data_IF_367002038721
#
_entry.id   IF_367002038721
#
_cell.length_a   1.000
_cell.length_b   1.000
_cell.length_c   1.000
_cell.angle_alpha   90.00
_cell.angle_beta   90.00
_cell.angle_gamma   90.00
#
_symmetry.space_group_name_H-M   'P 1'
#
loop_
_entity.id
_entity.type
_entity.pdbx_description
1 polymer ?
#
# COMPACT_ATOMS: atom_id res chain seq x y z
N UNK A 1 -36.67 -11.39 -8.46
CA UNK A 1 -35.65 -10.37 -7.47
C UNK A 1 -36.23 -8.79 -7.69
N UNK A 2 -37.48 -8.66 -7.64
CA UNK A 2 -37.75 -6.92 -7.49
C UNK A 2 -37.51 -6.14 -6.55
N UNK A 3 -37.03 -6.69 -5.54
CA UNK A 3 -37.01 -5.82 -4.33
C UNK A 3 -35.48 -6.04 -3.88
N UNK A 4 -34.47 -6.67 -4.64
CA UNK A 4 -33.13 -6.56 -4.08
C UNK A 4 -32.20 -5.18 -4.13
N UNK A 5 -31.91 -5.01 -2.84
CA UNK A 5 -31.06 -3.45 -3.04
C UNK A 5 -29.80 -3.89 -2.70
N UNK A 6 -29.01 -4.65 -1.58
CA UNK A 6 -27.61 -5.34 -1.57
C UNK A 6 -27.48 -6.64 -1.27
N UNK A 7 -26.67 -6.95 -2.09
CA UNK A 7 -26.03 -8.17 -2.40
C UNK A 7 -24.12 -8.11 -1.63
N UNK A 8 -24.26 -8.96 -0.87
CA UNK A 8 -22.63 -9.02 -0.07
C UNK A 8 -22.11 -10.62 -0.81
N UNK A 9 -21.30 -10.32 -1.05
CA UNK A 9 -20.55 -11.59 -1.56
C UNK A 9 -19.43 -11.59 -1.03
N UNK A 10 -19.25 -12.73 -0.23
CA UNK A 10 -17.83 -13.41 0.24
C UNK A 10 -17.02 -14.32 -0.97
N UNK A 11 -15.80 -13.42 -1.30
CA UNK A 11 -14.86 -14.16 -2.58
C UNK A 11 -14.07 -14.98 -2.42
N UNK A 12 -14.25 -16.31 -2.80
CA UNK A 12 -13.51 -17.62 -2.81
C UNK A 12 -12.62 -17.73 -4.04
N UNK A 13 -11.58 -18.44 -4.48
CA UNK A 13 -11.08 -18.62 -5.53
C UNK A 13 -11.68 -19.23 -6.93
N UNK A 14 -12.69 -20.15 -6.34
CA UNK A 14 -13.34 -20.91 -7.48
C UNK A 14 -15.01 -20.63 -6.94
N UNK A 15 -15.68 -20.51 -5.51
CA UNK A 15 -16.61 -20.87 -4.90
C UNK A 15 -17.11 -19.33 -4.63
N UNK A 16 -18.08 -18.63 -4.99
CA UNK A 16 -18.75 -17.69 -4.33
C UNK A 16 -19.81 -17.28 -3.83
N UNK A 17 -20.48 -16.97 -2.57
CA UNK A 17 -20.84 -17.10 -1.59
C UNK A 17 -21.78 -15.72 -1.47
N UNK A 18 -23.22 -16.48 -1.82
CA UNK A 18 -24.01 -14.33 -1.88
C UNK A 18 -24.67 -14.62 -1.13
N UNK A 19 -25.44 -13.12 -0.59
CA UNK A 19 -26.14 -13.04 0.68
C UNK A 19 -27.14 -11.82 -0.48
N UNK A 20 -27.68 -12.06 -0.62
CA UNK A 20 -28.89 -10.48 -1.22
C UNK A 20 -30.03 -10.28 -0.13
N UNK A 21 -30.30 -8.91 0.32
CA UNK A 21 -31.47 -8.84 1.09
C UNK A 21 -31.82 -7.23 0.71
N UNK A 22 -33.37 -6.97 1.23
CA UNK A 22 -34.14 -5.72 0.72
C UNK A 22 -33.28 -4.83 1.61
N UNK A 23 -34.57 -3.31 1.41
CA UNK A 23 -34.38 -2.01 2.13
C UNK A 23 -34.26 -2.26 3.83
N UNK A 24 -35.00 -3.54 4.32
CA UNK A 24 -35.16 -3.58 5.81
C UNK A 24 -34.68 -4.32 6.17
N UNK A 25 -33.47 -4.57 4.96
CA UNK A 25 -32.21 -6.35 6.07
C UNK A 25 -33.09 -7.60 6.24
N UNK A 26 -34.17 -8.13 5.32
CA UNK A 26 -34.71 -9.09 5.39
C UNK A 26 -33.81 -9.82 3.78
N UNK A 27 -33.67 -10.94 4.45
CA UNK A 27 -32.86 -11.92 3.31
C UNK A 27 -33.91 -12.38 2.62
N UNK A 28 -33.45 -12.26 1.11
CA UNK A 28 -34.29 -12.61 0.09
C UNK A 28 -33.42 -14.07 -0.63
N UNK A 29 -32.13 -14.25 -0.66
CA UNK A 29 -31.32 -15.06 -1.36
C UNK A 29 -29.73 -15.35 -0.63
N UNK A 30 -29.83 -16.42 -0.58
CA UNK A 30 -28.94 -17.02 0.17
C UNK A 30 -28.40 -18.57 -1.00
N UNK A 31 -27.15 -17.97 -1.99
CA UNK A 31 -26.87 -19.17 -2.64
C UNK A 31 -25.16 -19.20 -3.12
N UNK A 32 -24.50 -20.27 -3.06
CA UNK A 32 -23.21 -20.71 -3.85
C UNK A 32 -23.27 -20.19 -5.28
N UNK A 33 -22.78 -19.61 -6.01
CA UNK A 33 -21.95 -19.43 -7.14
C UNK A 33 -20.37 -19.89 -7.66
N UNK A 34 -20.63 -20.32 -9.22
CA UNK A 34 -19.24 -20.51 -9.45
C UNK A 34 -19.29 -19.11 -10.21
N UNK A 35 -17.72 -18.79 -10.58
CA UNK A 35 -17.48 -17.12 -11.68
C UNK A 35 -18.34 -16.71 -12.22
N UNK A 36 -18.58 -17.97 -13.52
CA UNK A 36 -19.17 -18.02 -14.32
C UNK A 36 -20.97 -17.81 -14.02
N UNK A 37 -21.45 -18.39 -13.34
CA UNK A 37 -22.83 -18.34 -12.51
C UNK A 37 -22.82 -17.00 -12.67
N UNK A 38 -22.13 -16.68 -11.37
CA UNK A 38 -22.08 -15.28 -10.65
C UNK A 38 -22.65 -13.97 -11.64
N UNK A 39 -21.10 -14.13 -12.96
CA UNK A 39 -21.60 -13.15 -13.57
C UNK A 39 -22.91 -13.18 -14.66
N UNK A 40 -23.66 -14.75 -14.93
CA UNK A 40 -24.97 -14.62 -15.28
C UNK A 40 -25.86 -14.06 -14.38
N UNK A 41 -25.93 -14.18 -13.44
CA UNK A 41 -26.26 -14.09 -12.39
C UNK A 41 -26.77 -12.64 -12.09
N UNK A 42 -25.47 -12.17 -11.66
CA UNK A 42 -25.74 -10.32 -11.69
C UNK A 42 -25.83 -9.99 -12.92
N UNK A 43 -25.70 -9.88 -14.31
CA UNK A 43 -26.17 -9.42 -15.51
C UNK A 43 -28.04 -9.96 -15.54
N UNK A 44 -28.25 -10.49 -15.14
CA UNK A 44 -29.58 -10.75 -15.17
C UNK A 44 -30.65 -10.55 -14.03
N UNK A 45 -30.10 -9.57 -13.29
CA UNK A 45 -30.48 -8.92 -11.69
C UNK A 45 -30.68 -7.27 -12.01
N UNK A 46 -31.68 -7.12 -11.60
CA UNK A 46 -31.81 -5.51 -11.57
C UNK A 46 -30.81 -4.71 -10.51
N UNK A 47 -30.45 -3.51 -10.76
CA UNK A 47 -29.66 -2.59 -10.51
C UNK A 47 -29.67 -2.71 -8.98
N UNK A 48 -28.67 -2.42 -8.32
CA UNK A 48 -28.30 -2.86 -6.91
C UNK A 48 -26.71 -2.57 -6.22
N UNK A 49 -26.90 -2.59 -5.17
CA UNK A 49 -25.43 -2.10 -4.05
C UNK A 49 -24.91 -3.60 -3.71
N UNK A 50 -23.37 -3.31 -4.57
CA UNK A 50 -22.75 -4.60 -4.54
C UNK A 50 -21.95 -4.86 -4.20
N UNK A 51 -21.51 -5.66 -2.50
CA UNK A 51 -20.40 -5.29 -1.52
C UNK A 51 -19.87 -6.20 -1.37
N UNK A 52 -18.02 -6.68 -1.19
CA UNK A 52 -17.16 -7.55 -1.48
C UNK A 52 -16.28 -6.86 -0.74
N UNK A 53 -15.65 -8.00 0.44
CA UNK A 53 -14.28 -7.39 0.99
C UNK A 53 -13.72 -6.95 0.22
N UNK A 54 -12.48 -6.19 0.54
CA UNK A 54 -11.28 -5.87 -0.83
C UNK A 54 -10.17 -7.12 -0.37
N UNK A 55 -10.19 -7.82 -1.16
CA UNK A 55 -9.36 -8.94 -1.11
C UNK A 55 -8.63 -9.20 -2.15
N UNK A 56 -8.15 -10.41 -2.87
CA UNK A 56 -7.75 -10.30 -3.92
C UNK A 56 -8.31 -10.97 -5.06
N UNK A 57 -8.73 -10.67 -6.23
CA UNK A 57 -9.97 -10.50 -6.92
C UNK A 57 -10.83 -9.68 -6.86
N UNK A 58 -10.93 -8.58 -5.66
CA UNK A 58 -11.99 -7.88 -5.26
C UNK A 58 -12.28 -6.37 -6.44
N UNK A 59 -10.69 -6.19 -6.61
CA UNK A 59 -11.27 -5.02 -7.66
C UNK A 59 -11.51 -5.28 -8.89
N UNK A 60 -11.51 -6.37 -9.93
CA UNK A 60 -11.68 -7.02 -10.96
C UNK A 60 -13.08 -7.63 -11.00
N UNK A 61 -13.46 -8.20 -9.95
CA UNK A 61 -14.97 -8.54 -9.95
C UNK A 61 -15.21 -7.07 -10.00
N UNK A 62 -15.49 -6.27 -8.87
CA UNK A 62 -15.93 -4.96 -8.95
C UNK A 62 -15.72 -3.59 -10.29
N UNK A 63 -15.32 -4.25 -10.70
CA UNK A 63 -15.42 -3.79 -12.37
C UNK A 63 -16.58 -4.20 -13.39
N UNK A 64 -16.35 -5.67 -13.19
CA UNK A 64 -17.40 -6.31 -14.09
C UNK A 64 -18.84 -5.66 -13.43
N UNK A 65 -18.94 -6.34 -12.17
CA UNK A 65 -20.02 -6.05 -11.59
C UNK A 65 -20.49 -4.19 -11.87
N UNK A 66 -19.75 -3.67 -12.14
CA UNK A 66 -20.28 -2.15 -12.28
C UNK A 66 -20.44 -1.69 -13.94
N UNK A 67 -19.25 -2.78 -14.65
CA UNK A 67 -20.34 -2.84 -16.13
C UNK A 67 -21.32 -3.75 -16.27
N UNK A 68 -21.84 -3.96 -15.34
CA UNK A 68 -23.44 -4.69 -15.32
C UNK A 68 -24.35 -3.43 -14.55
N UNK A 69 -23.64 -2.66 -14.46
CA UNK A 69 -25.08 -1.37 -14.00
C UNK A 69 -25.38 -1.80 -12.48
N UNK A 70 -24.50 -2.25 -11.73
CA UNK A 70 -24.45 -2.15 -10.12
C UNK A 70 -23.80 -1.11 -9.36
N UNK A 71 -23.97 -0.76 -8.38
CA UNK A 71 -23.11 0.01 -7.40
C UNK A 71 -22.17 -0.81 -6.63
N UNK A 72 -20.69 -0.97 -7.65
CA UNK A 72 -20.22 -1.61 -6.31
C UNK A 72 -18.87 -1.47 -5.30
N UNK A 73 -19.24 -1.74 -4.35
CA UNK A 73 -18.54 -1.38 -2.81
C UNK A 73 -17.37 -2.52 -2.78
N UNK A 74 -16.31 -1.77 -2.26
CA UNK A 74 -15.29 -2.96 -1.59
C UNK A 74 -15.13 -2.40 0.16
N UNK A 75 -15.42 -3.09 1.10
CA UNK A 75 -14.94 -3.10 2.29
C UNK A 75 -13.87 -3.32 2.75
N UNK A 76 -13.13 -3.02 3.85
CA UNK A 76 -12.33 -2.82 4.32
C UNK A 76 -12.57 -4.55 5.73
N UNK A 77 -12.18 -5.64 4.75
CA UNK A 77 -12.46 -7.18 6.39
C UNK A 77 -12.00 -6.65 7.84
N UNK A 78 -11.35 -5.81 8.55
CA UNK A 78 -11.40 -5.19 9.80
C UNK A 78 -13.00 -4.33 10.16
N UNK A 79 -13.52 -3.80 9.12
CA UNK A 79 -15.14 -3.59 9.47
C UNK A 79 -15.87 -4.72 9.42
N UNK A 80 -15.72 -5.21 8.48
CA UNK A 80 -16.85 -6.18 8.48
C UNK A 80 -16.27 -7.20 9.62
N UNK A 81 -15.58 -7.91 10.17
CA UNK A 81 -15.40 -8.77 11.29
C UNK A 81 -16.32 -8.15 12.56
N UNK A 82 -16.54 -7.33 13.12
CA UNK A 82 -17.01 -7.04 14.52
C UNK A 82 -18.62 -7.35 14.11
N UNK A 83 -19.34 -7.97 12.60
CA UNK A 83 -20.72 -8.14 12.20
C UNK A 83 -20.59 -9.31 12.14
N UNK A 84 -19.83 -10.75 12.28
CA UNK A 84 -19.56 -12.28 12.00
C UNK A 84 -20.26 -11.93 13.58
N UNK A 85 -21.15 -12.98 13.60
CA UNK A 85 -22.21 -13.22 14.77
C UNK A 85 -21.98 -14.55 15.46
N UNK A 86 -21.60 -15.55 14.53
CA UNK A 86 -21.23 -16.82 15.16
C UNK A 86 -19.92 -17.69 14.39
N UNK A 87 -19.91 -18.97 14.57
CA UNK A 87 -18.55 -19.80 13.97
C UNK A 87 -18.51 -19.79 12.44
N UNK A 88 -17.33 -19.61 11.84
CA UNK A 88 -16.57 -19.22 10.55
C UNK A 88 -17.28 -20.37 9.39
N UNK A 89 -18.37 -19.21 8.71
CA UNK A 89 -18.67 -20.08 7.22
C UNK A 89 -19.15 -18.59 6.21
N UNK A 90 -18.60 -19.14 4.87
CA UNK A 90 -18.41 -18.17 4.02
C UNK A 90 -19.86 -17.68 3.66
N UNK A 91 -20.93 -18.04 4.03
CA UNK A 91 -21.78 -17.43 3.70
C UNK A 91 -22.42 -16.16 4.97
N UNK A 92 -22.06 -16.64 6.33
CA UNK A 92 -21.87 -15.92 7.17
C UNK A 92 -20.88 -14.92 7.19
N UNK A 93 -19.95 -14.90 6.52
CA UNK A 93 -19.20 -13.75 6.29
C UNK A 93 -19.73 -12.87 4.89
N UNK A 94 -20.63 -13.42 3.64
CA UNK A 94 -21.11 -13.08 3.04
C UNK A 94 -22.85 -12.10 3.85
N UNK A 95 -23.31 -12.65 4.76
CA UNK A 95 -24.32 -11.71 5.37
C UNK A 95 -23.70 -10.90 6.22
N UNK A 96 -22.37 -11.05 7.13
CA UNK A 96 -21.82 -9.96 8.01
C UNK A 96 -21.57 -8.67 6.97
N UNK A 97 -20.50 -9.14 5.63
CA UNK A 97 -20.77 -8.08 4.79
C UNK A 97 -21.75 -6.97 4.51
N UNK A 98 -23.15 -7.50 4.13
CA UNK A 98 -24.15 -7.10 4.39
C UNK A 98 -24.64 -5.91 5.37
N UNK A 99 -24.61 -6.50 6.55
CA UNK A 99 -24.83 -6.23 8.04
C UNK A 99 -23.96 -4.81 8.07
N UNK A 100 -22.59 -5.09 7.66
CA UNK A 100 -21.18 -4.10 7.68
C UNK A 100 -21.58 -2.96 7.08
N UNK A 101 -21.73 -3.17 5.40
CA UNK A 101 -22.30 -2.20 4.20
C UNK A 101 -23.78 -1.66 4.65
N UNK A 102 -24.62 -2.29 5.45
CA UNK A 102 -25.67 -1.08 5.92
C UNK A 102 -25.84 0.25 6.61
N UNK A 103 -24.90 0.07 7.68
CA UNK A 103 -24.09 1.40 8.09
C UNK A 103 -23.95 2.68 7.53
N UNK A 104 -24.70 3.45 7.91
CA UNK A 104 -24.78 4.82 7.24
C UNK A 104 -23.65 5.76 6.91
N UNK A 105 -22.30 4.94 8.44
CA UNK A 105 -21.18 5.73 8.66
C UNK A 105 -19.85 5.20 7.97
N UNK A 106 -20.44 3.88 7.21
CA UNK A 106 -19.43 3.25 6.88
C UNK A 106 -18.73 3.26 5.55
N UNK A 107 -17.74 3.24 5.55
CA UNK A 107 -16.79 3.39 4.81
C UNK A 107 -15.72 2.45 3.64
N UNK A 108 -15.73 2.54 2.32
CA UNK A 108 -15.71 1.61 1.29
C UNK A 108 -14.13 2.17 0.46
N UNK A 109 -13.61 0.70 0.18
CA UNK A 109 -11.95 1.38 -0.15
C UNK A 109 -13.21 1.76 -2.40
N UNK A 110 -12.28 2.27 -2.55
CA UNK A 110 -12.59 2.54 -4.09
C UNK A 110 -12.05 1.68 -5.39
N UNK A 111 -12.88 0.86 -6.03
CA UNK A 111 -12.36 0.12 -7.13
C UNK A 111 -11.39 0.72 -7.92
N UNK A 112 -9.98 0.15 -7.83
CA UNK A 112 -9.11 0.23 -8.98
C UNK A 112 -9.31 0.30 -9.93
N UNK A 113 -8.83 1.08 -11.11
CA UNK A 113 -8.81 1.03 -12.48
C UNK A 113 -7.43 -0.37 -12.93
N UNK A 114 -7.76 -0.79 -13.83
CA UNK A 114 -6.45 -1.67 -14.40
C UNK A 114 -5.39 -0.99 -14.58
N UNK A 115 -5.23 0.03 -15.07
CA UNK A 115 -3.86 0.92 -14.91
C UNK A 115 -3.37 0.69 -13.16
N UNK A 116 -4.16 1.17 -12.72
CA UNK A 116 -3.62 1.63 -10.71
C UNK A 116 -3.55 -0.03 -10.27
N UNK A 117 -4.01 -0.90 -10.90
CA UNK A 117 -3.88 -2.21 -10.26
C UNK A 117 -2.35 -2.87 -10.74
N UNK A 118 -2.11 -1.95 -12.57
CA UNK A 118 -0.66 -2.68 -12.92
C UNK A 118 -0.14 -2.33 -12.06
N UNK A 119 -0.02 -0.50 -12.18
CA UNK A 119 0.94 0.08 -11.39
C UNK A 119 1.46 -0.45 -10.10
N UNK A 120 0.31 -1.01 -9.22
CA UNK A 120 0.52 -1.50 -7.83
C UNK A 120 1.06 -3.12 -8.28
N UNK A 121 1.48 -4.11 -8.42
CA UNK A 121 2.20 -5.06 -9.17
C UNK A 121 3.24 -4.78 -9.30
N UNK A 122 3.28 -3.70 -10.00
CA UNK A 122 5.03 -3.74 -10.89
C UNK A 122 5.86 -2.84 -9.33
N UNK A 123 4.99 -1.93 -8.48
CA UNK A 123 5.86 -1.75 -6.96
C UNK A 123 6.20 -2.52 -6.47
N UNK A 124 4.96 -3.91 -6.33
CA UNK A 124 5.09 -4.89 -5.57
C UNK A 124 6.23 -6.19 -5.71
N UNK A 125 6.39 -6.03 -7.23
CA UNK A 125 7.66 -7.02 -7.71
C UNK A 125 9.12 -5.92 -7.63
N UNK A 126 9.24 -4.87 -7.54
CA UNK A 126 10.11 -4.00 -7.54
C UNK A 126 10.94 -3.88 -5.85
N UNK A 127 9.51 -4.07 -4.76
CA UNK A 127 9.53 -4.26 -3.37
C UNK A 127 9.76 -5.59 -2.94
N UNK A 128 9.71 -6.76 -3.59
CA UNK A 128 10.16 -8.37 -4.02
C UNK A 128 11.58 -7.97 -3.78
N UNK A 129 12.21 -7.67 -5.11
CA UNK A 129 13.90 -7.80 -6.01
C UNK A 129 14.64 -6.73 -4.73
N UNK A 130 14.08 -5.86 -4.17
CA UNK A 130 14.73 -4.95 -3.62
C UNK A 130 14.84 -5.50 -1.60
N UNK A 131 14.23 -6.87 -1.69
CA UNK A 131 14.22 -7.55 -0.33
C UNK A 131 14.92 -8.58 -0.59
N UNK A 132 15.26 -9.12 -2.23
CA UNK A 132 15.65 -10.22 -2.50
C UNK A 132 17.24 -9.91 -2.63
N UNK A 133 17.63 -8.44 -3.00
CA UNK A 133 19.17 -8.06 -3.46
C UNK A 133 19.48 -7.55 -1.74
N UNK A 134 18.49 -7.26 -0.86
CA UNK A 134 19.14 -7.55 0.06
C UNK A 134 19.40 -9.00 1.33
N UNK A 135 18.65 -9.74 0.69
CA UNK A 135 18.78 -11.14 1.28
C UNK A 135 20.02 -11.43 0.71
N UNK A 136 20.39 -11.54 -0.29
CA UNK A 136 21.53 -11.30 -0.85
C UNK A 136 22.72 -11.02 -0.52
N UNK A 137 23.20 -10.21 -0.20
CA UNK A 137 24.01 -9.48 0.23
C UNK A 137 24.09 -9.87 2.11
N UNK A 138 23.47 -10.23 2.66
CA UNK A 138 23.45 -10.27 3.68
C UNK A 138 23.87 -11.35 4.35
N UNK A 139 23.53 -12.75 3.12
CA UNK A 139 23.72 -13.87 2.88
C UNK A 139 25.28 -14.02 2.88
N UNK A 140 25.46 -13.23 1.62
CA UNK A 140 27.38 -13.14 1.22
C UNK A 140 27.77 -12.67 2.55
N UNK A 141 27.42 -11.63 3.53
CA UNK A 141 27.90 -11.26 5.00
C UNK A 141 28.11 -12.04 5.71
N UNK A 142 26.84 -13.04 5.95
CA UNK A 142 26.90 -14.21 7.19
C UNK A 142 27.97 -15.48 6.70
N UNK A 143 27.92 -15.68 5.35
CA UNK A 143 29.02 -16.50 5.15
C UNK A 143 30.41 -16.48 5.12
N UNK A 144 30.70 -15.07 4.82
CA UNK A 144 32.08 -14.86 5.09
C UNK A 144 32.52 -14.57 6.42
N UNK A 145 31.77 -13.83 7.12
CA UNK A 145 31.53 -14.25 9.05
C UNK A 145 31.60 -15.35 9.45
N UNK A 146 31.39 -16.48 8.87
CA UNK A 146 32.06 -18.24 9.51
C UNK A 146 32.96 -18.63 9.30
N UNK A 147 33.84 -17.36 8.14
CA UNK A 147 35.01 -17.69 7.96
C UNK A 147 35.92 -16.74 8.55
N UNK A 148 35.17 -15.59 9.20
CA UNK A 148 36.07 -15.17 10.13
C UNK A 148 36.56 -13.80 9.30
N UNK A 149 35.91 -13.47 7.82
CA UNK A 149 35.87 -12.30 7.42
C UNK A 149 35.17 -11.82 7.43
N UNK A 150 35.01 -10.31 8.48
CA UNK A 150 34.04 -9.31 8.25
C UNK A 150 34.41 -8.11 7.83
N UNK A 151 33.24 -7.73 7.22
CA UNK A 151 33.43 -6.84 6.14
C UNK A 151 32.40 -5.35 6.28
N UNK A 152 32.25 -4.07 6.19
CA UNK A 152 31.60 -3.14 6.08
C UNK A 152 30.18 -3.40 5.81
N UNK A 153 29.18 -2.81 6.62
CA UNK A 153 27.79 -3.01 6.67
C UNK A 153 27.53 -2.71 4.98
N UNK A 154 26.63 -3.22 4.13
CA UNK A 154 26.06 -2.63 3.45
C UNK A 154 27.00 -3.63 1.89
N UNK A 155 26.65 -2.62 0.65
CA UNK A 155 27.38 -3.52 -0.44
C UNK A 155 28.50 -3.49 -0.98
N UNK A 156 29.48 -3.43 0.56
CA UNK A 156 31.20 -3.68 0.49
C UNK A 156 31.56 -5.08 0.02
N UNK A 157 30.84 -6.10 0.59
CA UNK A 157 30.86 -7.36 0.08
C UNK A 157 30.61 -7.73 -1.20
N UNK A 158 29.60 -6.60 -2.32
CA UNK A 158 29.79 -7.04 -3.30
C UNK A 158 31.07 -6.45 -4.25
N UNK A 159 31.17 -5.14 -4.03
CA UNK A 159 31.95 -3.93 -4.47
C UNK A 159 33.34 -5.08 -4.16
N UNK A 160 34.15 -5.67 -3.57
CA UNK A 160 35.26 -6.37 -2.95
C UNK A 160 35.74 -7.66 -2.69
N UNK A 161 34.19 -8.27 -3.93
CA UNK A 161 34.28 -9.81 -3.73
C UNK A 161 35.80 -10.45 -3.99
N UNK A 162 36.00 -9.83 -4.99
CA UNK A 162 37.14 -10.10 -6.15
C UNK A 162 38.22 -10.17 -5.16
N UNK A 163 38.64 -8.97 -4.52
CA UNK A 163 39.47 -8.94 -3.78
C UNK A 163 39.45 -10.00 -2.11
N UNK A 164 38.32 -9.71 -1.67
CA UNK A 164 37.91 -10.91 -0.47
C UNK A 164 38.39 -12.35 -1.13
N UNK A 165 38.47 -12.42 -2.05
CA UNK A 165 38.59 -13.98 -2.77
C UNK A 165 40.22 -14.02 -2.74
N UNK A 166 40.82 -13.23 -3.10
CA UNK A 166 42.42 -13.54 -3.55
C UNK A 166 43.35 -13.26 -2.12
N UNK A 167 42.42 -12.53 -1.45
CA UNK A 167 43.25 -12.30 -0.09
C UNK A 167 43.11 -13.18 1.16
N UNK A 168 42.39 -14.28 0.78
CA UNK A 168 41.69 -15.03 1.83
C UNK A 168 41.65 -16.81 1.31
N UNK A 169 42.29 -17.89 1.93
CA UNK A 169 41.87 -18.99 1.52
C UNK A 169 40.68 -19.49 2.21
N UNK A 170 40.07 -19.43 1.11
CA UNK A 170 38.40 -20.14 1.07
C UNK A 170 38.67 -21.37 1.08
N UNK A 171 37.87 -22.25 1.05
CA UNK A 171 37.28 -23.35 0.36
C UNK A 171 36.56 -23.05 -0.90
N UNK A 172 37.19 -23.93 -2.00
CA UNK A 172 36.97 -23.78 -3.26
C UNK A 172 35.27 -23.50 -3.53
N UNK A 173 34.68 -24.67 -2.82
CA UNK A 173 33.11 -24.81 -2.92
C UNK A 173 32.45 -23.64 -2.63
N UNK A 174 32.66 -22.84 -1.33
CA UNK A 174 32.80 -21.72 -0.85
C UNK A 174 32.62 -20.59 -1.92
N UNK A 175 33.87 -20.04 -2.65
CA UNK A 175 33.99 -19.37 -3.23
C UNK A 175 33.25 -19.36 -4.52
N UNK A 176 32.99 -20.81 -5.20
CA UNK A 176 32.01 -20.88 -6.17
C UNK A 176 30.46 -19.92 -5.46
N UNK A 177 30.08 -20.91 -4.36
CA UNK A 177 28.71 -20.03 -3.90
C UNK A 177 28.48 -18.65 -3.92
N UNK A 178 29.58 -18.17 -3.23
CA UNK A 178 29.95 -16.58 -3.30
C UNK A 178 29.49 -15.92 -4.54
N UNK A 179 30.32 -16.63 -5.62
CA UNK A 179 30.34 -15.90 -7.12
C UNK A 179 29.20 -16.32 -7.64
N UNK A 180 28.39 -17.19 -7.25
CA UNK A 180 26.90 -17.29 -7.61
C UNK A 180 25.96 -16.28 -7.10
N UNK A 181 26.14 -16.07 -5.31
CA UNK A 181 25.43 -15.08 -4.72
C UNK A 181 25.81 -13.77 -5.38
N UNK A 182 27.02 -13.46 -5.76
CA UNK A 182 27.15 -12.21 -6.61
C UNK A 182 26.70 -12.10 -8.02
N UNK A 183 26.73 -13.32 -8.92
CA UNK A 183 25.94 -12.90 -10.17
C UNK A 183 24.24 -12.77 -9.99
N UNK A 184 23.91 -13.26 -8.88
CA UNK A 184 22.29 -13.27 -8.92
C UNK A 184 22.28 -12.14 -8.12
N UNK A 185 22.93 -11.13 -7.40
CA UNK A 185 23.03 -9.83 -7.01
C UNK A 185 22.36 -9.05 -8.38
N UNK A 186 23.80 -8.90 -9.02
CA UNK A 186 24.33 -8.05 -10.68
C UNK A 186 22.90 -8.66 -11.30
N UNK A 187 21.99 -9.58 -11.38
CA UNK A 187 20.71 -9.62 -12.08
C UNK A 187 19.68 -8.98 -11.53
N UNK A 188 19.53 -9.02 -9.86
CA UNK A 188 18.54 -8.28 -9.14
C UNK A 188 18.65 -6.83 -9.61
N UNK A 189 19.85 -6.54 -9.70
CA UNK A 189 20.28 -4.61 -10.21
C UNK A 189 19.98 -4.67 -11.19
N UNK A 190 19.98 -5.20 -12.43
CA UNK A 190 19.56 -5.11 -13.31
C UNK A 190 18.15 -4.96 -13.86
N UNK A 191 17.08 -6.21 -12.87
CA UNK A 191 15.73 -5.89 -12.97
C UNK A 191 15.33 -4.88 -12.76
N UNK A 192 15.84 -4.82 -11.41
CA UNK A 192 15.16 -3.28 -10.43
C UNK A 192 15.51 -2.01 -11.65
N UNK A 193 16.63 -1.75 -12.28
CA UNK A 193 17.05 -0.79 -13.05
C UNK A 193 16.01 -0.56 -13.97
N UNK A 194 15.55 -1.79 -15.00
CA UNK A 194 14.23 -2.06 -15.41
C UNK A 194 12.73 -1.30 -15.30
N UNK A 195 13.28 -2.05 -14.45
CA UNK A 195 11.73 -1.61 -13.80
C UNK A 195 11.66 -0.12 -13.47
N UNK A 196 12.31 0.00 -12.74
CA UNK A 196 12.63 1.84 -12.58
C UNK A 196 12.20 2.78 -13.28
N UNK A 197 13.30 2.08 -14.28
CA UNK A 197 13.02 3.16 -16.06
C UNK A 197 11.67 3.17 -16.78
N UNK A 198 11.14 1.76 -16.56
CA UNK A 198 9.47 1.70 -16.94
C UNK A 198 8.74 2.30 -16.18
N UNK A 199 8.55 2.69 -15.02
CA UNK A 199 8.08 3.37 -13.51
C UNK A 199 8.14 4.71 -13.88
N UNK A 200 9.44 5.69 -14.60
CA UNK A 200 9.54 6.61 -14.35
C UNK A 200 9.08 7.06 -16.04
N UNK A 201 9.07 5.95 -16.92
CA UNK A 201 8.33 6.22 -18.55
C UNK A 201 7.10 6.65 -18.25
N UNK A 202 6.36 5.76 -17.48
CA UNK A 202 4.70 5.72 -16.93
C UNK A 202 4.48 6.84 -15.94
N UNK A 203 5.34 7.44 -15.50
CA UNK A 203 4.99 8.56 -14.49
C UNK A 203 5.20 10.14 -15.21
N UNK A 204 6.18 10.13 -16.49
CA UNK A 204 6.16 11.05 -17.30
C UNK A 204 4.63 11.06 -18.05
N UNK A 205 4.09 10.21 -17.94
CA UNK A 205 2.46 10.66 -18.48
C UNK A 205 1.33 11.12 -17.57
N UNK A 206 1.38 10.62 -16.06
CA UNK A 206 1.11 10.80 -15.72
C UNK A 206 0.96 12.40 -14.78
N UNK A 207 0.15 13.12 -15.32
CA UNK A 207 0.40 14.43 -14.62
C UNK A 207 -0.02 14.86 -12.84
N UNK A 208 -0.74 14.00 -12.28
CA UNK A 208 -0.91 13.73 -10.94
C UNK A 208 0.90 13.75 -10.29
N UNK A 209 1.28 12.34 -10.95
CA UNK A 209 2.29 11.61 -10.27
C UNK A 209 3.48 12.91 -10.68
N UNK A 210 3.16 13.57 -11.70
CA UNK A 210 4.53 15.12 -12.04
C UNK A 210 3.90 16.35 -10.86
N UNK A 211 2.80 16.29 -10.78
CA UNK A 211 2.70 17.60 -9.50
C UNK A 211 2.74 16.62 -8.20
N UNK A 212 2.64 15.92 -7.50
CA UNK A 212 3.28 14.87 -6.27
C UNK A 212 4.95 15.03 -6.50
N UNK A 213 5.88 14.89 -7.78
CA UNK A 213 7.29 14.93 -7.81
C UNK A 213 7.34 16.43 -7.17
N UNK A 214 6.75 17.77 -7.49
CA UNK A 214 7.46 18.92 -6.97
C UNK A 214 7.56 19.38 -5.19
N UNK A 215 6.91 18.49 -4.80
CA UNK A 215 7.06 18.20 -3.11
C UNK A 215 8.57 17.86 -2.90
N UNK A 216 9.23 18.55 -1.52
CA UNK A 216 10.46 18.50 -1.48
C UNK A 216 10.99 16.82 -0.91
N UNK A 217 11.70 16.00 -1.45
CA UNK A 217 12.04 14.81 -0.68
C UNK A 217 11.02 13.80 -1.74
N UNK A 218 10.00 13.94 -2.54
CA UNK A 218 9.33 12.91 -3.04
C UNK A 218 9.86 13.10 -4.36
N UNK A 219 10.63 11.56 -4.77
CA UNK A 219 11.33 11.12 -5.78
C UNK A 219 10.12 10.38 -7.06
N UNK A 220 10.78 9.95 -7.99
CA UNK A 220 9.71 9.11 -8.65
C UNK A 220 8.75 8.36 -8.20
N UNK A 221 9.09 7.30 -7.12
CA UNK A 221 9.21 5.88 -6.98
C UNK A 221 7.74 6.20 -5.61
N UNK A 222 8.21 7.77 -5.57
CA UNK A 222 6.91 8.05 -4.49
C UNK A 222 6.11 8.39 -4.86
N UNK A 223 6.22 9.14 -6.08
CA UNK A 223 5.29 9.97 -6.41
C UNK A 223 4.35 9.54 -7.18
N UNK A 224 4.81 7.68 -7.60
CA UNK A 224 3.99 6.96 -8.66
C UNK A 224 3.17 6.31 -7.87
N UNK A 225 3.57 5.69 -6.63
CA UNK A 225 2.63 4.88 -5.59
C UNK A 225 1.68 5.51 -4.67
N UNK A 226 2.13 6.85 -4.95
CA UNK A 226 0.94 8.28 -4.37
C UNK A 226 0.06 8.44 -5.18
N UNK A 227 0.15 8.57 -6.59
CA UNK A 227 -0.36 8.83 -7.41
C UNK A 227 -1.81 7.35 -7.59
N UNK A 228 -0.90 6.43 -7.74
CA UNK A 228 -1.99 5.40 -7.97
C UNK A 228 -3.02 4.90 -6.37
N UNK A 229 -2.27 5.36 -5.70
CA UNK A 229 -3.02 5.15 -4.36
C UNK A 229 -4.08 6.41 -4.20
N UNK A 230 -4.22 7.51 -4.12
CA UNK A 230 -4.97 8.57 -3.97
C UNK A 230 -6.08 8.75 -5.27
N UNK A 231 -5.54 8.27 -6.50
CA UNK A 231 -6.13 8.85 -7.93
C UNK A 231 -6.93 10.22 -7.62
N UNK A 232 -8.18 10.33 -7.69
CA UNK A 232 -8.63 11.85 -8.08
C UNK A 232 -8.92 12.96 -6.47
N UNK A 233 -8.23 11.91 -5.66
CA UNK A 233 -8.42 12.23 -4.02
C UNK A 233 -9.45 11.99 -3.26
N UNK A 234 -10.81 12.35 -3.96
CA UNK A 234 -12.34 12.35 -3.47
C UNK A 234 -12.85 11.56 -2.87
N UNK A 235 -12.21 10.34 -2.53
CA UNK A 235 -12.48 9.34 -1.47
C UNK A 235 -12.32 9.25 0.10
N UNK A 236 -11.39 10.75 0.01
CA UNK A 236 -10.64 11.13 1.34
C UNK A 236 -11.89 12.70 1.39
N UNK A 237 -12.43 12.70 2.47
CA UNK A 237 -13.23 13.70 2.87
C UNK A 237 -11.91 15.04 3.03
N UNK A 238 -11.30 15.21 3.95
CA UNK A 238 -10.17 15.72 3.61
C UNK A 238 -8.36 15.07 3.67
N UNK A 239 -7.51 16.21 3.75
CA UNK A 239 -6.41 15.58 3.79
C UNK A 239 -5.90 14.81 5.69
N UNK A 240 -6.73 15.15 6.49
CA UNK A 240 -6.34 14.50 7.60
C UNK A 240 -6.98 13.08 7.06
N UNK A 241 -8.19 12.72 6.74
CA UNK A 241 -8.20 11.29 6.34
C UNK A 241 -7.55 10.62 5.66
N UNK A 242 -7.13 11.19 4.44
CA UNK A 242 -5.73 10.44 3.99
C UNK A 242 -4.52 10.15 4.62
N UNK A 243 -3.89 11.28 5.58
CA UNK A 243 -3.05 10.84 6.24
C UNK A 243 -2.83 9.88 7.58
N UNK A 244 -4.32 9.86 7.82
CA UNK A 244 -4.88 8.46 8.54
C UNK A 244 -5.02 7.14 7.79
N UNK A 245 -4.93 7.29 6.65
CA UNK A 245 -4.71 6.10 6.13
C UNK A 245 -3.86 5.56 5.88
N UNK A 246 -3.02 6.27 5.93
CA UNK A 246 -1.34 5.73 5.63
C UNK A 246 -1.01 5.47 7.09
N UNK A 247 -1.45 5.14 7.96
CA UNK A 247 -0.96 5.08 9.80
C UNK A 247 0.10 5.61 10.62
N UNK A 248 0.24 7.33 9.71
CA UNK A 248 1.06 7.93 9.98
C UNK A 248 0.20 9.15 11.09
N UNK A 249 -1.10 8.59 11.62
CA UNK A 249 -1.59 9.46 12.26
C UNK A 249 -1.15 9.07 13.72
N UNK A 250 -0.83 9.65 15.14
CA UNK A 250 -1.11 9.14 16.47
C UNK A 250 -2.00 8.01 16.55
N UNK A 251 -2.10 6.99 17.60
CA UNK A 251 -2.73 6.29 18.05
C UNK A 251 -3.70 6.76 19.59
N UNK A 252 -5.04 6.67 19.39
CA UNK A 252 -5.36 7.50 20.82
C UNK A 252 -5.66 6.14 21.44
N UNK A 253 -5.76 6.19 22.29
CA UNK A 253 -6.04 5.32 23.76
C UNK A 253 -6.89 6.09 25.03
N UNK A 254 -7.87 6.69 24.98
CA UNK A 254 -8.22 7.71 25.64
C UNK A 254 -9.91 6.78 26.58
N UNK A 255 -9.24 7.19 27.90
CA UNK A 255 -10.42 6.56 28.92
C UNK A 255 -10.80 7.45 29.89
N UNK A 256 -12.22 7.63 30.10
CA UNK A 256 -12.40 8.36 31.68
C UNK A 256 -12.32 9.59 31.46
N UNK A 257 -12.07 10.45 30.40
CA UNK A 257 -11.80 11.76 30.03
C UNK A 257 -10.36 12.40 29.88
N UNK A 258 -9.71 11.57 29.90
CA UNK A 258 -8.08 11.65 29.41
C UNK A 258 -7.55 11.11 28.24
N UNK A 259 -7.15 12.09 27.82
CA UNK A 259 -6.80 12.32 25.93
C UNK A 259 -5.52 11.64 26.34
N UNK A 260 -5.08 10.32 25.78
CA UNK A 260 -3.59 9.98 25.90
C UNK A 260 -3.63 9.62 24.13
N UNK A 261 -2.64 10.20 23.78
CA UNK A 261 -2.32 10.16 22.44
C UNK A 261 -0.70 8.83 22.17
N UNK A 262 -0.55 8.00 21.66
CA UNK A 262 0.56 7.04 21.66
C UNK A 262 1.21 7.16 20.58
N UNK A 263 2.25 6.40 19.95
CA UNK A 263 2.94 6.33 18.80
C UNK A 263 1.98 6.00 17.71
N UNK A 264 2.64 6.78 16.69
CA UNK A 264 2.24 6.18 15.53
C UNK A 264 0.83 5.19 15.29
N UNK A 265 -0.13 5.06 14.09
CA UNK A 265 -1.24 3.93 14.36
C UNK A 265 -0.76 2.97 13.97
N UNK A 266 -0.11 2.97 12.68
CA UNK A 266 0.87 1.93 12.03
C UNK A 266 -0.74 1.41 10.90
N UNK A 267 -1.68 2.06 10.81
CA UNK A 267 -2.97 1.27 10.00
C UNK A 267 -2.30 1.86 8.52
N UNK A 268 -2.84 0.94 7.81
CA UNK A 268 -2.51 0.91 6.30
C UNK A 268 -1.61 0.21 5.76
N UNK A 269 -1.49 1.10 4.48
CA UNK A 269 -0.02 0.12 3.66
C UNK A 269 0.87 0.51 4.33
N UNK A 270 2.10 -0.40 4.48
CA UNK A 270 3.42 -0.28 5.27
C UNK A 270 4.14 0.24 4.58
N UNK A 271 4.16 0.03 2.88
CA UNK A 271 4.96 0.59 1.84
C UNK A 271 5.26 1.74 1.66
N UNK A 272 3.71 2.52 1.40
CA UNK A 272 3.50 3.57 1.40
C UNK A 272 4.01 4.79 2.76
N UNK A 273 3.71 3.66 3.45
CA UNK A 273 4.58 4.77 5.46
C UNK A 273 5.80 4.51 5.25
N UNK A 274 6.56 3.54 4.22
CA UNK A 274 7.92 3.24 4.89
C UNK A 274 8.42 4.69 3.43
N UNK A 275 7.56 4.71 2.44
CA UNK A 275 8.39 5.70 1.66
C UNK A 275 8.27 7.24 2.08
N UNK A 276 6.91 7.50 2.49
CA UNK A 276 7.06 8.71 3.11
C UNK A 276 8.01 9.38 4.40
N UNK A 277 8.23 8.57 5.58
CA UNK A 277 8.72 8.78 6.14
C UNK A 277 10.49 8.77 5.22
N UNK A 278 10.66 7.72 4.82
CA UNK A 278 12.11 8.22 3.96
C UNK A 278 12.02 9.25 2.94
N UNK A 279 11.34 10.23 2.67
CA UNK A 279 11.10 11.42 1.79
C UNK A 279 11.11 12.24 2.64
N UNK A 280 10.77 12.19 4.32
CA UNK A 280 11.19 13.00 5.01
C UNK A 280 12.60 12.67 5.97
N UNK A 281 12.42 12.04 5.76
CA UNK A 281 14.78 11.54 5.72
C UNK A 281 15.33 12.60 5.00
N UNK A 282 15.04 12.31 3.57
CA UNK A 282 15.75 13.04 2.81
C UNK A 282 15.75 14.32 2.69
N UNK A 283 14.63 14.72 3.12
CA UNK A 283 14.11 16.82 3.43
C UNK A 283 14.97 16.74 4.30
N UNK A 284 15.19 16.55 5.70
CA UNK A 284 15.85 16.41 7.20
C UNK A 284 17.10 16.28 6.47
N UNK A 285 17.81 15.54 5.96
CA UNK A 285 19.20 14.95 5.82
C UNK A 285 19.75 16.62 4.62
N UNK A 286 19.03 16.87 3.67
CA UNK A 286 19.04 18.32 3.00
C UNK A 286 18.54 19.88 3.66
N UNK A 287 17.90 19.66 4.66
CA UNK A 287 17.61 20.68 5.43
C UNK A 287 18.06 21.87 5.25
N UNK A 288 19.22 22.27 5.36
CA UNK A 288 20.47 23.39 5.02
C UNK A 288 19.70 23.94 3.66
N UNK A 289 19.98 23.46 3.20
CA UNK A 289 19.20 23.76 1.35
C UNK A 289 17.89 23.43 0.84
N UNK A 290 16.92 23.31 2.36
CA UNK A 290 15.41 23.34 1.98
C UNK A 290 15.32 25.49 2.32
N UNK A 291 14.06 25.55 1.74
CA UNK A 291 13.52 26.93 1.76
C UNK A 291 12.07 26.84 2.33
N UNK A 292 11.15 28.19 2.52
CA UNK A 292 10.06 28.15 3.37
C UNK A 292 9.58 27.71 4.04
N UNK A 293 8.22 27.79 4.24
CA UNK A 293 7.53 27.71 5.57
C UNK A 293 7.50 26.57 5.91
N UNK A 294 8.01 25.26 5.11
CA UNK A 294 8.01 23.78 5.54
C UNK A 294 9.37 23.60 5.82
N UNK A 295 10.41 24.39 5.74
CA UNK A 295 11.57 24.01 5.97
C UNK A 295 12.21 24.95 7.42
N UNK A 296 11.37 25.90 7.92
CA UNK A 296 11.42 26.39 8.82
C UNK A 296 10.72 26.00 9.92
N UNK A 297 9.39 25.08 9.89
CA UNK A 297 8.69 24.26 10.16
C UNK A 297 9.75 23.09 10.87
N UNK A 298 10.54 22.28 10.15
CA UNK A 298 11.14 21.13 10.61
C UNK A 298 12.07 21.74 10.87
N UNK A 299 12.82 22.81 10.98
CA UNK A 299 14.34 23.14 11.78
C UNK A 299 13.51 23.39 13.32
N UNK A 300 12.64 24.31 13.56
CA UNK A 300 12.03 24.34 14.95
C UNK A 300 11.42 22.90 15.68
N UNK A 301 11.45 22.08 14.77
CA UNK A 301 10.84 20.76 15.50
C UNK A 301 11.86 20.06 15.89
N UNK A 302 13.44 20.30 15.01
CA UNK A 302 14.65 19.34 15.32
C UNK A 302 15.50 19.71 16.26
N UNK A 303 14.71 21.57 16.77
CA UNK A 303 15.27 21.81 17.96
C UNK A 303 15.02 21.37 19.45
N UNK A 304 13.57 20.75 19.15
CA UNK A 304 12.99 20.37 20.44
C UNK A 304 12.88 19.12 20.33
N UNK A 305 12.73 18.11 19.67
CA UNK A 305 12.61 16.70 19.21
C UNK A 305 13.92 15.56 18.46
N UNK A 306 13.64 14.59 18.82
CA UNK A 306 14.68 13.91 18.16
C UNK A 306 13.67 13.44 16.60
N UNK A 307 15.42 13.51 15.70
CA UNK A 307 14.95 13.14 14.05
C UNK A 307 14.24 12.49 13.83
N UNK A 308 13.94 11.17 14.64
CA UNK A 308 13.01 10.11 14.19
C UNK A 308 11.54 10.57 14.39
N UNK A 309 11.31 11.42 15.20
CA UNK A 309 10.20 11.67 15.81
C UNK A 309 9.53 13.05 14.70
N UNK A 310 10.66 13.95 14.55
CA UNK A 310 10.51 15.14 13.16
C UNK A 310 10.58 14.21 12.11
N UNK A 311 10.69 13.31 11.46
CA UNK A 311 10.74 12.21 10.27
C UNK A 311 9.33 11.95 10.64
N UNK A 312 8.12 11.31 11.21
CA UNK A 312 7.39 10.64 11.60
C UNK A 312 6.46 11.80 11.25
N UNK A 313 6.52 13.01 12.12
CA UNK A 313 5.54 14.49 11.85
C UNK A 313 5.39 14.92 10.82
N UNK A 314 6.53 15.36 9.90
CA UNK A 314 6.81 15.69 8.89
C UNK A 314 6.15 14.47 7.35
N UNK A 315 6.47 13.30 7.49
CA UNK A 315 5.73 12.09 6.53
C UNK A 315 4.66 12.38 7.07
N UNK A 316 3.79 12.79 8.06
CA UNK A 316 2.38 13.17 8.06
C UNK A 316 1.90 14.28 7.17
N UNK A 317 2.70 15.53 7.66
CA UNK A 317 2.30 16.73 6.92
C UNK A 317 2.78 16.67 5.39
N UNK A 318 3.56 15.64 4.83
CA UNK A 318 4.11 15.08 3.36
C UNK A 318 2.67 14.42 2.67
N UNK A 319 1.97 13.69 3.77
CA UNK A 319 0.70 13.02 3.20
C UNK A 319 -0.01 13.54 2.59
N UNK A 320 -0.49 15.09 3.46
CA UNK A 320 -1.60 15.86 3.69
C UNK A 320 -1.52 16.62 2.62
N UNK A 321 -0.09 17.27 2.50
CA UNK A 321 0.28 18.06 1.17
C UNK A 321 0.26 16.90 -0.30
N UNK A 322 0.53 15.91 -0.43
CA UNK A 322 0.52 15.51 -1.23
C UNK A 322 -1.13 14.85 -2.23
N UNK A 323 -2.38 15.06 -1.07
CA UNK A 323 -3.35 14.98 -1.42
C UNK A 323 -4.03 16.30 -1.61
N UNK A 324 -3.55 17.41 -1.05
CA UNK A 324 -4.28 18.74 -1.54
C UNK A 324 -3.80 18.84 -2.85
N UNK A 325 -2.29 18.52 -3.33
CA UNK A 325 -2.11 18.83 -4.33
C UNK A 325 -2.56 17.80 -5.66
N UNK A 326 -2.80 16.63 -5.38
CA UNK A 326 -3.72 16.06 -6.06
C UNK A 326 -5.15 16.61 -6.15
N UNK A 327 -5.52 16.28 -4.95
CA UNK A 327 -7.42 17.45 -4.98
C UNK A 327 -7.66 18.56 -5.58
N UNK A 328 -6.56 19.72 -5.03
CA UNK A 328 -6.89 21.00 -6.03
C UNK A 328 -5.81 21.19 -7.39
N UNK A 329 -5.05 19.62 -7.92
CA UNK A 329 -4.63 19.84 -9.19
C UNK A 329 -3.19 21.09 -9.36
N UNK A 330 -2.96 21.21 -8.47
CA UNK A 330 -1.80 22.18 -8.20
C UNK A 330 -0.51 21.51 -8.02
N UNK A 331 0.48 22.54 -7.77
CA UNK A 331 2.18 21.86 -7.57
C UNK A 331 1.97 22.57 -6.48
N UNK A 332 3.27 21.64 -5.73
CA UNK A 332 4.30 22.60 -4.07
C UNK A 332 4.75 23.63 -4.62
N UNK A 333 3.81 24.78 -3.74
CA UNK A 333 5.10 26.17 -3.14
C UNK A 333 5.56 25.84 -1.93
N UNK A 334 6.45 26.60 -2.25
CA UNK A 334 7.70 26.90 -1.03
C UNK A 334 7.13 27.51 0.12
#
# INVERSE_FOLDING_TARGET
>A
MQNVTLIGIDLGKHSFHVHCQDKSGKALLRKKFTRARLMEFLAGSPSATVVMEACAGAHFMARRIAAFGHEAKLISPQFVRPFVKSNKNDFVDAEAICEAASRPSMRFVQPRTEAQQAMRALHRVRESLVRDRVKTTNQMHAFLLEFGISMPIGTAVIKRLSTVLAENELPPYLAQLLMRLHAHYLYLVEQLTELETALEQELRRDETGQRLQTIPGVGPITASVLSSQLGDGKQYGCSRDFAASTGLVPRQYSTGGKNTLLGISKRGDKNLRRLLVQCARVFIQRIDYQSGRLAEWVKAQLERKHSNVVACALANKLARIAWAITTRQTVFER
#
